data_IF_086143975671
#
_entry.id   IF_086143975671
#
_cell.length_a   1.000
_cell.length_b   1.000
_cell.length_c   1.000
_cell.angle_alpha   90.00
_cell.angle_beta   90.00
_cell.angle_gamma   90.00
#
_symmetry.space_group_name_H-M   'P 1'
#
loop_
_entity.id
_entity.type
_entity.pdbx_description
1 polymer ?
#
# COMPACT_ATOMS: atom_id res chain seq x y z
N UNK A 1 15.30 6.79 13.70
CA UNK A 1 16.50 6.32 13.28
C UNK A 1 16.25 5.71 11.94
N UNK A 2 16.35 5.99 10.81
CA UNK A 2 16.44 5.09 9.59
C UNK A 2 16.72 3.79 9.61
N UNK A 3 15.90 3.07 9.53
CA UNK A 3 15.88 1.48 9.57
C UNK A 3 17.01 1.19 8.53
N UNK A 4 18.49 -0.13 9.15
CA UNK A 4 19.31 -0.39 8.38
C UNK A 4 18.73 -1.92 7.68
N UNK A 5 17.53 -2.42 7.77
CA UNK A 5 17.07 -3.21 6.81
C UNK A 5 15.60 -2.47 5.98
N UNK A 6 15.32 -3.12 5.06
CA UNK A 6 13.40 -2.63 4.74
C UNK A 6 12.33 -3.51 5.47
N UNK A 7 11.71 -3.15 6.04
CA UNK A 7 10.84 -3.70 6.60
C UNK A 7 9.93 -4.98 5.90
N UNK A 8 10.00 -4.29 4.47
CA UNK A 8 8.97 -4.95 3.73
C UNK A 8 9.88 -6.49 3.15
N UNK A 9 11.05 -6.37 2.36
CA UNK A 9 11.38 -7.35 1.86
C UNK A 9 12.92 -7.95 2.27
N UNK A 10 13.64 -6.73 3.70
CA UNK A 10 15.09 -7.44 4.05
C UNK A 10 16.22 -6.91 3.04
N UNK A 11 15.86 -5.89 2.44
CA UNK A 11 16.97 -5.49 1.54
C UNK A 11 17.61 -4.84 2.43
N UNK A 12 19.26 -4.18 2.95
CA UNK A 12 20.16 -3.21 3.51
C UNK A 12 19.27 -2.05 2.63
N UNK A 13 19.34 -1.25 3.90
CA UNK A 13 18.75 0.36 3.04
C UNK A 13 20.16 1.05 2.91
N UNK A 14 20.74 1.64 2.38
CA UNK A 14 21.82 2.73 2.20
C UNK A 14 21.16 3.99 1.83
N UNK A 15 21.02 4.51 3.36
CA UNK A 15 20.82 5.93 3.24
C UNK A 15 19.96 6.63 3.87
N UNK A 16 19.09 7.43 3.55
CA UNK A 16 18.33 8.39 4.14
C UNK A 16 17.15 8.48 2.82
N UNK A 17 17.36 7.86 2.18
CA UNK A 17 16.07 7.34 1.00
C UNK A 17 14.79 6.85 1.70
N UNK A 18 14.04 8.07 1.06
CA UNK A 18 12.23 7.95 1.44
C UNK A 18 12.00 6.68 1.19
N UNK A 19 12.13 5.99 0.14
CA UNK A 19 11.84 4.13 -0.79
C UNK A 19 12.75 3.57 -0.75
N UNK A 20 12.57 1.59 -0.16
CA UNK A 20 13.39 1.18 -0.85
C UNK A 20 13.31 0.51 -2.48
N UNK A 21 14.38 1.17 -2.48
CA UNK A 21 15.08 0.34 -3.69
C UNK A 21 15.12 -1.16 -4.78
N UNK A 22 14.52 -1.71 -3.38
CA UNK A 22 14.40 -3.32 -3.97
C UNK A 22 12.54 -3.33 -4.45
N UNK A 23 11.67 -3.17 -3.36
CA UNK A 23 10.65 -3.60 -3.25
C UNK A 23 9.86 -2.18 -3.20
N UNK A 24 9.99 -0.93 -3.57
CA UNK A 24 9.04 0.23 -3.22
C UNK A 24 8.36 0.70 -2.34
N UNK A 25 9.22 -0.22 -0.97
CA UNK A 25 8.27 0.09 0.33
C UNK A 25 8.63 1.26 0.63
N UNK A 26 7.65 2.15 1.45
CA UNK A 26 7.69 3.69 2.10
C UNK A 26 9.15 2.90 3.34
N UNK A 27 10.21 4.37 3.21
CA UNK A 27 11.03 3.95 4.35
C UNK A 27 11.00 4.80 5.53
N UNK A 28 9.78 6.20 5.67
CA UNK A 28 9.71 7.30 6.34
C UNK A 28 9.20 6.23 7.58
N UNK A 29 9.78 6.22 8.92
CA UNK A 29 9.72 5.89 9.64
C UNK A 29 8.48 6.33 10.34
N UNK A 30 7.45 6.25 10.67
CA UNK A 30 5.84 6.73 11.40
C UNK A 30 6.19 7.85 12.71
N UNK A 31 7.47 7.64 13.50
CA UNK A 31 8.02 8.14 14.87
C UNK A 31 8.08 9.84 14.49
N UNK A 32 8.34 10.05 12.44
CA UNK A 32 7.50 11.56 12.76
C UNK A 32 6.82 11.86 12.88
N UNK A 33 5.38 11.43 13.22
CA UNK A 33 4.36 11.92 14.04
C UNK A 33 4.01 12.09 15.36
N UNK A 34 4.76 12.10 16.34
CA UNK A 34 5.01 12.07 17.53
C UNK A 34 5.85 13.23 17.52
N UNK A 35 7.16 13.44 16.81
CA UNK A 35 7.94 14.66 16.58
C UNK A 35 7.18 15.60 15.57
N UNK A 36 6.23 15.77 15.04
CA UNK A 36 5.32 16.94 14.69
C UNK A 36 4.46 17.31 15.54
N UNK A 37 4.00 16.08 16.36
CA UNK A 37 2.92 16.85 17.10
C UNK A 37 3.06 17.37 18.42
N UNK A 38 5.00 17.59 18.45
CA UNK A 38 5.38 18.07 20.27
C UNK A 38 6.15 19.41 19.73
N UNK A 39 6.25 19.64 18.69
CA UNK A 39 6.88 20.99 17.97
C UNK A 39 5.54 21.05 16.53
N UNK A 40 4.48 21.45 17.36
CA UNK A 40 3.61 22.39 16.07
C UNK A 40 4.06 23.70 16.25
N UNK A 41 4.21 24.14 15.00
CA UNK A 41 4.59 26.12 15.63
C UNK A 41 3.14 26.23 15.75
N UNK A 42 2.25 27.15 16.73
CA UNK A 42 1.14 27.16 16.93
C UNK A 42 0.55 28.01 16.36
N UNK A 43 0.76 28.39 14.95
CA UNK A 43 0.29 29.06 14.10
C UNK A 43 -0.17 28.62 12.78
N UNK A 44 0.08 27.48 12.09
CA UNK A 44 -0.24 26.49 10.84
C UNK A 44 -1.83 26.67 10.93
N UNK A 45 -3.23 27.40 10.55
CA UNK A 45 -4.56 27.14 10.81
C UNK A 45 -4.96 25.76 10.22
N UNK A 46 -5.91 25.18 10.87
CA UNK A 46 -6.05 23.86 10.60
C UNK A 46 -6.45 23.32 9.31
N UNK A 47 -6.87 24.36 8.18
CA UNK A 47 -7.30 24.46 6.98
C UNK A 47 -6.50 24.20 6.33
N UNK A 48 -4.59 24.20 6.64
CA UNK A 48 -3.56 24.19 6.10
C UNK A 48 -3.46 22.46 6.00
N UNK A 49 -3.34 21.72 6.96
CA UNK A 49 -3.48 20.75 7.39
C UNK A 49 -4.33 19.61 6.76
N UNK A 50 -5.51 20.53 6.37
CA UNK A 50 -6.90 19.58 6.12
C UNK A 50 -6.58 19.42 4.37
N UNK A 51 -6.03 20.58 3.79
CA UNK A 51 -6.00 20.69 2.36
C UNK A 51 -4.50 20.06 1.72
N UNK A 52 -4.10 19.46 2.17
CA UNK A 52 -2.77 18.69 1.60
C UNK A 52 -3.32 17.21 1.03
N UNK A 53 -3.26 17.55 -0.07
CA UNK A 53 -3.12 16.33 -1.48
C UNK A 53 -2.09 15.51 -1.22
N UNK A 54 -2.32 14.40 -0.70
CA UNK A 54 -1.32 13.55 -0.80
C UNK A 54 -1.42 12.85 -2.05
N UNK A 55 0.22 13.23 -3.06
CA UNK A 55 0.40 12.30 -3.57
C UNK A 55 1.24 10.84 -3.82
N UNK A 56 0.82 9.77 -4.07
CA UNK A 56 1.55 8.70 -3.91
C UNK A 56 1.61 8.04 -5.19
N UNK A 57 2.88 6.90 -5.51
CA UNK A 57 2.99 6.68 -7.05
C UNK A 57 1.99 7.69 -7.86
N UNK A 58 2.19 8.79 -7.85
CA UNK A 58 1.51 9.61 -9.36
C UNK A 58 -0.37 9.34 -8.91
N UNK A 59 -0.20 9.07 -8.09
CA UNK A 59 -2.23 8.90 -7.90
C UNK A 59 -2.06 10.08 -6.33
N UNK A 60 -3.34 10.68 -6.46
CA UNK A 60 -3.79 11.89 -5.70
C UNK A 60 -4.50 11.03 -4.51
N UNK A 61 -4.37 11.18 -3.10
CA UNK A 61 -5.14 10.41 -2.28
C UNK A 61 -6.59 11.92 -1.63
N UNK A 62 -7.74 11.19 -1.46
CA UNK A 62 -8.55 11.64 -1.18
C UNK A 62 -8.18 12.49 0.32
N UNK A 63 -8.90 13.80 0.49
CA UNK A 63 -8.48 14.45 1.67
C UNK A 63 -8.50 14.06 2.96
N UNK A 64 -7.70 14.28 3.81
CA UNK A 64 -7.76 12.90 4.80
C UNK A 64 -7.28 11.63 4.52
N UNK A 65 -7.04 11.53 3.52
CA UNK A 65 -6.47 9.99 3.32
C UNK A 65 -5.01 9.74 3.20
N UNK A 66 -4.36 8.88 4.26
CA UNK A 66 -2.98 8.15 4.61
C UNK A 66 -2.67 7.00 3.74
N UNK A 67 -1.35 7.25 3.96
CA UNK A 67 -0.73 5.63 3.60
C UNK A 67 -0.51 5.35 4.74
N UNK A 68 -1.01 3.69 5.32
CA UNK A 68 -0.68 3.10 5.90
C UNK A 68 0.31 1.82 5.92
N UNK A 69 0.62 1.43 4.42
CA UNK A 69 2.22 0.45 4.12
C UNK A 69 1.77 0.60 2.68
N UNK A 70 2.98 -0.12 2.15
CA UNK A 70 2.73 0.37 0.40
C UNK A 70 4.22 -0.40 -0.30
N UNK A 71 4.18 -1.01 -1.15
CA UNK A 71 4.82 -1.58 -1.92
C UNK A 71 4.60 -2.28 -2.98
N UNK A 72 5.71 -3.15 -3.74
CA UNK A 72 5.78 -3.66 -5.37
C UNK A 72 4.84 -4.61 -5.07
N UNK A 73 3.92 -4.55 -6.15
CA UNK A 73 2.68 -5.82 -6.02
C UNK A 73 2.81 -5.92 -7.69
N UNK A 74 2.34 -7.57 -8.49
CA UNK A 74 1.20 -7.66 -9.45
C UNK A 74 -0.01 -8.04 -8.92
N UNK A 75 -0.76 -7.25 -9.78
CA UNK A 75 -2.26 -7.40 -10.07
C UNK A 75 -2.39 -9.28 -10.73
N UNK A 76 -2.91 -10.16 -10.15
CA UNK A 76 -3.10 -11.32 -10.83
C UNK A 76 -4.19 -11.59 -10.81
N UNK A 77 -4.39 -11.91 -11.50
CA UNK A 77 -5.92 -12.47 -12.75
C UNK A 77 -6.06 -13.58 -13.10
N UNK A 78 -5.17 -13.98 -14.23
CA UNK A 78 -4.23 -15.61 -14.26
C UNK A 78 -3.16 -15.57 -15.23
N UNK A 79 -2.74 -16.50 -15.38
CA UNK A 79 -0.85 -17.35 -15.53
C UNK A 79 -0.46 -16.13 -16.58
N UNK A 80 -1.55 -15.70 -17.60
CA UNK A 80 -0.85 -15.22 -18.54
C UNK A 80 -1.22 -13.82 -18.89
N UNK A 81 -2.02 -13.22 -17.82
CA UNK A 81 -2.62 -11.71 -17.46
C UNK A 81 -2.49 -11.04 -16.05
N UNK A 82 -1.00 -10.67 -15.49
CA UNK A 82 -0.91 -9.98 -14.30
C UNK A 82 -0.48 -8.50 -14.99
N UNK A 83 -0.69 -7.84 -13.84
CA UNK A 83 -0.54 -6.15 -13.99
C UNK A 83 0.40 -6.11 -13.02
N UNK A 84 1.86 -5.52 -13.64
CA UNK A 84 3.18 -5.25 -12.65
C UNK A 84 2.85 -3.20 -12.14
N UNK A 85 2.98 -3.35 -10.98
CA UNK A 85 2.55 -1.96 -10.20
C UNK A 85 2.83 -1.97 -9.08
N UNK A 86 2.35 -1.00 -8.22
CA UNK A 86 2.77 -0.44 -6.49
C UNK A 86 1.28 -0.87 -5.94
N UNK A 87 1.14 -1.63 -4.83
CA UNK A 87 0.00 -1.56 -3.91
C UNK A 87 0.27 -0.80 -2.82
N UNK A 88 -0.76 -0.45 -2.44
CA UNK A 88 -0.97 0.99 -1.44
C UNK A 88 -2.25 0.90 -0.40
N UNK A 89 -1.47 0.28 0.86
CA UNK A 89 -2.79 0.21 1.71
C UNK A 89 -2.97 1.76 2.50
N UNK A 90 -4.36 2.35 2.17
CA UNK A 90 -4.72 3.39 2.93
C UNK A 90 -5.42 3.34 4.22
N UNK A 91 -6.26 4.36 4.74
CA UNK A 91 -6.48 4.22 5.51
C UNK A 91 -8.59 4.34 5.24
N UNK A 92 -8.44 3.87 3.61
CA UNK A 92 -9.62 3.77 3.22
C UNK A 92 -9.78 2.74 2.15
N UNK A 93 -8.91 2.37 1.61
CA UNK A 93 -8.54 1.56 0.59
C UNK A 93 -7.13 0.87 0.34
N UNK A 94 -7.04 -0.30 -0.49
CA UNK A 94 -6.48 -0.67 -1.57
C UNK A 94 -6.50 -0.29 -2.91
N UNK A 95 -5.30 0.83 -3.02
CA UNK A 95 -5.17 1.58 -4.08
C UNK A 95 -3.92 0.57 -5.34
N UNK A 96 -4.23 0.18 -6.18
CA UNK A 96 -3.38 -0.22 -7.14
C UNK A 96 -3.04 0.88 -8.26
N UNK A 97 -1.55 0.81 -8.43
CA UNK A 97 -1.40 1.61 -9.27
C UNK A 97 -0.36 1.04 -10.32
N UNK A 98 -0.62 0.72 -11.60
CA UNK A 98 -0.02 -0.13 -12.33
C UNK A 98 0.99 0.91 -13.03
N UNK A 99 2.48 -0.06 -13.39
CA UNK A 99 3.20 0.67 -13.94
C UNK A 99 2.94 0.95 -15.95
N UNK A 100 3.17 2.24 -16.22
CA UNK A 100 2.55 2.44 -17.83
C UNK A 100 3.30 1.83 -19.09
N UNK A 101 4.39 1.30 -18.62
CA UNK A 101 4.60 0.21 -19.67
C UNK A 101 4.90 -1.12 -19.83
N UNK A 102 3.24 -1.58 -19.16
CA UNK A 102 2.90 -2.97 -18.91
C UNK A 102 2.34 -2.30 -20.73
N UNK A 103 2.56 -3.41 -21.72
CA UNK A 103 2.18 -3.76 -23.07
C UNK A 103 0.72 -4.50 -23.07
N UNK A 104 -0.22 -3.57 -22.79
CA UNK A 104 -1.54 -4.84 -22.90
C UNK A 104 -1.63 -4.89 -21.55
N UNK A 105 -1.07 -5.10 -20.64
CA UNK A 105 -2.21 -5.51 -19.16
C UNK A 105 -1.77 -4.35 -17.88
N UNK A 106 -2.55 -3.53 -18.32
CA UNK A 106 -3.04 -2.04 -17.49
C UNK A 106 -4.06 -2.63 -16.45
N UNK A 107 -4.10 -2.24 -15.22
CA UNK A 107 -5.19 -2.45 -14.33
C UNK A 107 -6.73 -1.41 -15.14
N UNK A 108 -7.39 -2.26 -14.83
CA UNK A 108 -9.09 -1.86 -15.56
C UNK A 108 -8.98 -0.90 -14.26
N UNK A 109 -10.25 0.31 -14.69
CA UNK A 109 -10.59 1.31 -13.40
C UNK A 109 -11.00 0.69 -12.37
N UNK A 110 -11.74 -0.60 -12.39
CA UNK A 110 -12.39 -0.95 -11.35
C UNK A 110 -11.45 -1.91 -10.59
N UNK A 111 -10.51 -2.55 -10.73
CA UNK A 111 -8.76 -2.97 -10.12
C UNK A 111 -8.13 -2.16 -9.31
N UNK A 112 -8.36 -0.80 -9.46
CA UNK A 112 -7.53 0.44 -9.36
C UNK A 112 -7.89 0.61 -7.69
N UNK A 113 -8.62 0.29 -7.31
CA UNK A 113 -9.41 0.70 -5.64
C UNK A 113 -9.90 -0.25 -5.36
N UNK A 114 -10.11 -0.65 -4.20
CA UNK A 114 -11.04 -1.34 -3.36
C UNK A 114 -11.38 -0.65 -1.97
N UNK A 115 -12.40 0.12 -1.68
CA UNK A 115 -12.72 0.75 -0.81
C UNK A 115 -13.27 -0.44 0.55
N UNK A 116 -12.73 -0.10 1.82
CA UNK A 116 -13.11 -1.12 2.86
C UNK A 116 -14.46 -1.09 3.15
N UNK A 117 -15.61 -0.23 2.87
CA UNK A 117 -17.49 -1.20 2.77
C UNK A 117 -17.59 -2.29 1.56
N UNK A 118 -17.02 -2.34 0.47
CA UNK A 118 -16.83 -3.07 -0.40
C UNK A 118 -16.28 -4.50 -0.05
N UNK A 119 -15.25 -4.98 1.29
CA UNK A 119 -14.27 -5.76 1.65
C UNK A 119 -15.09 -6.47 2.74
N UNK A 120 -15.17 -7.89 2.13
CA UNK A 120 -15.62 -9.01 2.89
C UNK A 120 -14.53 -9.40 4.24
N UNK A 121 -13.72 -10.36 3.56
CA UNK A 121 -12.03 -10.59 4.28
C UNK A 121 -10.99 -10.04 3.16
N UNK A 122 -9.97 -10.33 4.15
CA UNK A 122 -8.43 -10.32 2.90
C UNK A 122 -7.96 -11.64 4.22
N UNK A 123 -7.11 -12.20 2.70
CA UNK A 123 -6.09 -13.48 3.26
C UNK A 123 -4.96 -13.17 2.53
N UNK A 124 -3.82 -13.70 3.30
CA UNK A 124 -2.56 -14.08 2.47
C UNK A 124 -2.20 -15.48 2.55
N UNK A 125 -1.75 -16.19 1.29
CA UNK A 125 -1.60 -17.40 1.13
C UNK A 125 -0.20 -17.37 0.55
N UNK A 126 0.26 -18.57 0.61
CA UNK A 126 1.53 -18.92 -0.40
C UNK A 126 1.20 -20.19 -1.34
N UNK A 127 1.11 -20.36 -2.39
CA UNK A 127 0.84 -20.85 -3.49
C UNK A 127 2.51 -21.44 -4.16
N UNK A 128 2.48 -23.18 -4.04
CA UNK A 128 3.21 -23.74 -4.78
C UNK A 128 5.04 -23.00 -4.25
N UNK A 129 4.82 -23.02 -2.69
CA UNK A 129 5.67 -22.49 -2.02
C UNK A 129 6.16 -21.39 -2.54
N UNK A 130 6.29 -20.45 -3.48
CA UNK A 130 7.11 -19.33 -4.15
C UNK A 130 5.77 -18.00 -4.24
N UNK A 131 4.68 -18.25 -4.75
CA UNK A 131 3.62 -16.98 -4.66
C UNK A 131 2.78 -16.68 -3.66
N UNK A 132 3.65 -15.76 -2.78
CA UNK A 132 3.13 -15.41 -1.75
C UNK A 132 1.83 -14.16 -2.66
N UNK A 133 1.09 -14.61 -2.41
CA UNK A 133 -0.30 -13.98 -2.90
C UNK A 133 -1.11 -13.14 -2.11
N UNK A 134 -1.97 -12.51 -1.44
CA UNK A 134 -2.97 -11.21 -0.98
C UNK A 134 -4.13 -11.01 -1.32
N UNK A 135 -5.17 -11.97 -0.85
CA UNK A 135 -6.34 -11.84 -1.71
C UNK A 135 -7.50 -11.09 -1.33
N UNK A 136 -7.86 -10.09 -1.46
CA UNK A 136 -9.28 -8.94 -1.00
C UNK A 136 -10.48 -9.33 -1.36
N UNK A 137 -11.47 -10.38 -0.42
CA UNK A 137 -12.48 -10.63 -1.01
C UNK A 137 -13.53 -9.70 -0.89
N UNK A 138 -14.74 -9.47 -1.42
CA UNK A 138 -15.26 -8.59 -1.80
C UNK A 138 -17.19 -8.99 -1.28
N UNK A 139 -17.52 -7.82 -0.77
CA UNK A 139 -18.93 -8.19 -0.57
C UNK A 139 -19.86 -8.78 -1.38
N UNK A 140 -19.57 -8.46 -2.64
CA UNK A 140 -20.55 -8.90 -3.59
C UNK A 140 -19.90 -10.21 -4.19
N UNK A 141 -19.45 -10.93 -3.55
CA UNK A 141 -18.55 -12.64 -3.80
C UNK A 141 -17.53 -12.20 -4.90
N UNK A 142 -16.98 -11.35 -5.80
CA UNK A 142 -15.63 -11.30 -6.79
C UNK A 142 -14.91 -11.06 -5.49
N UNK A 143 -13.57 -11.44 -6.15
CA UNK A 143 -12.12 -11.24 -5.06
C UNK A 143 -10.80 -10.78 -6.35
N UNK A 144 -10.01 -9.86 -5.67
CA UNK A 144 -8.81 -9.56 -6.16
C UNK A 144 -7.35 -10.08 -5.82
N UNK A 145 -6.57 -10.25 -6.69
CA UNK A 145 -4.94 -11.02 -5.88
C UNK A 145 -4.30 -10.12 -6.27
N UNK A 146 -3.49 -9.92 -5.49
CA UNK A 146 -2.36 -9.23 -5.52
C UNK A 146 -0.94 -10.19 -5.14
N UNK A 147 0.42 -10.36 -6.49
CA UNK A 147 1.07 -10.84 -5.59
C UNK A 147 2.05 -9.97 -5.01
N UNK A 148 2.53 -10.13 -3.51
CA UNK A 148 3.11 -9.22 -2.56
C UNK A 148 4.37 -10.15 -2.08
N UNK A 149 5.29 -8.86 -1.91
CA UNK A 149 6.61 -9.11 -0.89
C UNK A 149 6.05 -9.00 0.38
N UNK A 150 6.02 -10.11 1.21
CA UNK A 150 6.14 -10.09 2.81
C UNK A 150 4.21 -10.35 2.89
N UNK A 151 3.38 -10.93 2.86
CA UNK A 151 2.35 -11.03 2.68
C UNK A 151 1.68 -11.05 4.02
N UNK A 152 2.41 -11.23 5.39
CA UNK A 152 2.54 -11.16 6.89
C UNK A 152 2.40 -10.17 7.43
N UNK A 153 3.16 -9.21 6.70
CA UNK A 153 2.93 -7.61 6.75
C UNK A 153 2.29 -6.83 6.32
N UNK A 154 1.75 -7.27 4.92
CA UNK A 154 1.01 -6.31 4.65
C UNK A 154 -0.91 -6.92 5.87
N UNK A 155 -0.70 -8.26 5.92
CA UNK A 155 -1.98 -8.62 6.81
C UNK A 155 -1.72 -7.88 8.53
N UNK A 156 -1.02 -7.62 8.60
CA UNK A 156 -0.78 -6.83 9.85
C UNK A 156 -1.16 -5.53 9.75
N UNK A 157 -0.05 -4.85 8.71
CA UNK A 157 -0.91 -3.21 8.22
C UNK A 157 -2.45 -3.48 7.78
N UNK A 158 -2.95 -4.52 7.82
CA UNK A 158 -4.66 -4.99 7.32
C UNK A 158 -5.35 -4.62 8.57
N UNK A 159 -4.69 -5.76 9.75
CA UNK A 159 -5.36 -5.71 10.96
C UNK A 159 -5.38 -4.51 11.67
N UNK A 160 -4.45 -3.38 11.51
CA UNK A 160 -4.16 -1.81 11.81
C UNK A 160 -5.53 -1.08 11.43
N UNK A 161 -5.44 -1.33 9.84
CA UNK A 161 -6.59 -0.39 9.30
C UNK A 161 -7.79 -0.56 9.52
N UNK A 162 -8.43 -2.07 9.94
CA UNK A 162 -9.57 -2.83 9.67
C UNK A 162 -9.94 -3.93 10.69
N UNK A 163 -9.48 -2.98 11.70
CA UNK A 163 -9.65 -4.25 13.12
C UNK A 163 -10.81 -5.49 13.41
N UNK A 164 -11.80 -5.26 12.66
CA UNK A 164 -12.54 -5.77 12.56
C UNK A 164 -12.83 -6.97 10.82
N UNK A 165 -11.85 -6.89 10.25
CA UNK A 165 -11.97 -7.42 9.16
C UNK A 165 -11.45 -8.84 9.26
#
# INVERSE_FOLDING_TARGET
>A
MSPKFCPNCGTPVEGSGSFCKSCGNSLMPRETEDMFRKESPATVPDAEKESAVIRVAGRLLEKGEYTIWSGKANLYRHMMNAAGGQLILTNRRFLFVDHGFNLFLKAKPEEESIYFHEIADVKARTVMLVSRRLRVEKKDGTHQEYIVWNPEKWMEAVRQAMPHI
#
